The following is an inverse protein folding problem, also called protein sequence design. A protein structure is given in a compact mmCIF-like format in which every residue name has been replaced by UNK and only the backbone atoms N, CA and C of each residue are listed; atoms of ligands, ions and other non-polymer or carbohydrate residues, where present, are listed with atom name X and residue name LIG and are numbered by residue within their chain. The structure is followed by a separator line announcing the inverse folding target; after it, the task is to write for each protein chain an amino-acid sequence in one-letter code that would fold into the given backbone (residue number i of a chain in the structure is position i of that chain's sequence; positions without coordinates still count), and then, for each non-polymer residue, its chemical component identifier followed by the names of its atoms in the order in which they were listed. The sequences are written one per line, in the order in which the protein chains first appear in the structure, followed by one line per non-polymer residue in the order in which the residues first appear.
data_IF_216429713642
#
_entry.id   IF_216429713642
#
_cell.length_a   1.000
_cell.length_b   1.000
_cell.length_c   1.000
_cell.angle_alpha   90.00
_cell.angle_beta   90.00
_cell.angle_gamma   90.00
#
_symmetry.space_group_name_H-M   'P 1'
#
loop_
_entity.id
_entity.type
_entity.pdbx_description
1 polymer ?
#
# COMPACT_ATOMS: atom_id res chain seq x y z
N UNK A 1 -8.26 8.18 -6.60
CA UNK A 1 -6.78 7.35 -6.72
C UNK A 1 -7.01 6.22 -7.71
N UNK A 2 -6.06 6.63 -8.51
CA UNK A 2 -5.59 5.47 -9.57
C UNK A 2 -4.66 4.50 -8.99
N UNK A 3 -4.99 3.15 -10.16
CA UNK A 3 -3.93 2.56 -9.53
C UNK A 3 -2.97 2.75 -10.67
N UNK A 4 -1.25 2.38 -10.12
CA UNK A 4 -0.44 2.25 -11.89
C UNK A 4 -0.29 1.20 -12.14
N UNK A 5 -1.00 0.32 -12.60
CA UNK A 5 -1.06 -1.26 -12.93
C UNK A 5 -2.53 -0.86 -14.15
N UNK A 6 -3.43 -0.03 -14.37
CA UNK A 6 -3.88 -0.01 -15.04
C UNK A 6 -3.53 0.05 -16.48
N UNK A 7 -2.79 0.30 -16.40
CA UNK A 7 -1.85 0.34 -18.19
C UNK A 7 -1.69 -1.72 -18.25
N UNK A 8 -1.78 -2.50 -17.34
CA UNK A 8 -2.08 -3.80 -17.41
C UNK A 8 -2.93 -4.54 -18.53
N UNK A 9 -4.26 -3.84 -18.77
CA UNK A 9 -5.27 -3.90 -19.63
C UNK A 9 -5.25 -2.74 -19.93
N UNK A 10 -5.09 -1.69 -21.15
CA UNK A 10 -6.32 -0.63 -21.24
C UNK A 10 -7.74 -0.71 -21.78
N UNK A 11 -7.87 -1.64 -22.79
CA UNK A 11 -9.00 -2.00 -22.86
C UNK A 11 -10.26 -1.78 -22.13
N UNK A 12 -9.84 -2.40 -20.51
CA UNK A 12 -11.02 -2.37 -19.67
C UNK A 12 -10.42 -1.73 -18.87
N UNK A 13 -9.48 -0.88 -18.37
CA UNK A 13 -8.98 -0.51 -17.31
C UNK A 13 -8.88 1.17 -17.64
N UNK A 14 -8.69 1.72 -19.21
CA UNK A 14 -8.51 2.98 -19.19
C UNK A 14 -9.25 3.32 -20.20
N UNK A 15 -9.48 2.86 -21.43
CA UNK A 15 -10.26 3.11 -22.85
C UNK A 15 -11.61 3.45 -21.90
N UNK A 16 -12.07 4.88 -22.61
CA UNK A 16 -13.27 5.44 -22.62
C UNK A 16 -13.50 5.41 -21.83
N UNK A 17 -12.79 5.96 -20.20
CA UNK A 17 -12.13 6.57 -19.25
C UNK A 17 -11.40 8.17 -19.54
N UNK A 18 -11.81 9.04 -19.40
CA UNK A 18 -11.33 10.16 -20.12
C UNK A 18 -10.79 10.49 -18.83
N UNK A 19 -10.46 10.79 -17.43
CA UNK A 19 -9.68 10.37 -16.40
C UNK A 19 -8.32 9.90 -16.51
N UNK A 20 -8.25 8.49 -16.92
CA UNK A 20 -7.50 7.45 -16.77
C UNK A 20 -6.55 7.61 -18.13
N UNK A 21 -7.46 8.30 -19.38
CA UNK A 21 -6.71 8.04 -20.58
C UNK A 21 -5.73 9.62 -20.57
N UNK A 22 -6.21 10.95 -19.73
CA UNK A 22 -5.37 12.00 -19.41
C UNK A 22 -4.08 11.14 -18.59
N UNK A 23 -4.14 10.49 -17.41
CA UNK A 23 -3.25 10.23 -16.95
C UNK A 23 -1.96 9.33 -17.70
N UNK A 24 -2.77 8.22 -18.09
CA UNK A 24 -1.89 7.26 -18.69
C UNK A 24 -1.52 8.14 -20.11
N UNK A 25 -1.74 8.90 -20.94
CA UNK A 25 -1.73 9.43 -22.08
C UNK A 25 -0.27 9.12 -22.30
N UNK A 26 0.31 8.65 -23.66
CA UNK A 26 1.81 8.20 -23.81
C UNK A 26 1.46 7.82 -25.12
N UNK A 27 1.80 9.26 -26.05
CA UNK A 27 1.77 8.92 -27.41
C UNK A 27 3.24 9.33 -28.07
N UNK A 28 3.43 8.89 -29.59
CA UNK A 28 4.69 9.77 -30.05
C UNK A 28 4.92 11.00 -29.94
N UNK A 29 3.73 12.18 -29.64
CA UNK A 29 3.52 13.13 -29.58
C UNK A 29 3.73 13.64 -27.72
N UNK A 30 4.36 12.54 -26.78
CA UNK A 30 4.35 13.05 -25.68
C UNK A 30 3.74 11.86 -24.50
N UNK A 31 3.92 12.76 -23.17
CA UNK A 31 3.25 12.04 -22.26
C UNK A 31 2.42 13.21 -21.50
N UNK A 32 1.50 13.02 -20.97
CA UNK A 32 0.66 13.97 -19.88
C UNK A 32 1.27 14.25 -18.53
N UNK A 33 1.74 13.07 -18.12
CA UNK A 33 2.95 12.47 -16.30
C UNK A 33 4.03 11.86 -17.28
N UNK A 34 5.07 13.06 -17.26
CA UNK A 34 6.27 12.90 -17.59
C UNK A 34 7.21 12.07 -16.62
N UNK A 35 7.28 12.46 -15.40
CA UNK A 35 7.65 12.14 -14.36
C UNK A 35 7.19 11.23 -13.40
N UNK A 36 8.14 9.96 -13.58
CA UNK A 36 7.51 8.31 -12.83
C UNK A 36 8.41 8.42 -11.62
N UNK A 37 8.54 8.14 -10.54
CA UNK A 37 9.49 7.60 -9.76
C UNK A 37 10.17 9.20 -9.62
N UNK A 38 10.67 8.65 -8.29
CA UNK A 38 11.48 10.26 -7.78
C UNK A 38 12.43 10.37 -8.48
N UNK A 39 13.03 10.01 -9.68
CA UNK A 39 13.89 10.24 -10.30
C UNK A 39 13.43 10.38 -11.53
N UNK A 40 12.10 10.09 -12.27
CA UNK A 40 11.45 9.54 -13.13
C UNK A 40 12.23 8.22 -14.00
N UNK A 41 13.15 7.79 -13.06
CA UNK A 41 13.55 6.41 -13.86
C UNK A 41 12.53 5.41 -13.03
N UNK A 42 11.07 5.20 -12.69
CA UNK A 42 10.23 4.16 -11.94
C UNK A 42 11.27 3.91 -10.59
N UNK A 43 12.01 4.33 -10.06
CA UNK A 43 11.79 4.81 -8.73
C UNK A 43 11.10 5.54 -7.74
N UNK A 44 10.18 4.70 -7.74
CA UNK A 44 8.53 4.98 -6.85
C UNK A 44 7.71 5.02 -8.15
N UNK A 45 6.67 4.13 -8.00
CA UNK A 45 5.76 3.46 -8.50
C UNK A 45 4.11 3.96 -8.83
N UNK A 46 3.99 4.27 -7.75
CA UNK A 46 2.69 4.59 -7.04
C UNK A 46 1.96 6.08 -8.02
N UNK A 47 0.98 6.35 -8.47
CA UNK A 47 0.17 7.20 -8.73
C UNK A 47 -0.81 8.16 -7.40
N UNK A 48 0.10 9.01 -6.95
CA UNK A 48 -0.84 9.57 -5.92
C UNK A 48 -1.49 10.81 -6.25
N UNK A 49 -2.10 11.17 -5.59
CA UNK A 49 -3.38 12.22 -5.33
C UNK A 49 -2.86 12.93 -4.49
N UNK A 50 -3.17 13.72 -4.64
CA UNK A 50 -2.38 15.40 -3.79
C UNK A 50 -1.53 16.34 -4.24
N UNK A 51 -0.51 16.78 -3.43
CA UNK A 51 -1.03 17.10 -2.45
C UNK A 51 -2.08 17.89 -1.78
N UNK A 52 -3.14 17.13 -0.64
CA UNK A 52 -3.53 18.30 0.15
C UNK A 52 -3.12 19.17 1.29
N UNK A 53 -2.98 20.43 0.90
CA UNK A 53 -2.80 21.28 1.81
C UNK A 53 -3.60 21.03 3.00
N UNK A 54 -3.09 21.26 4.27
CA UNK A 54 -3.79 21.62 5.72
C UNK A 54 -3.12 22.93 6.51
N UNK A 55 -4.23 24.05 6.08
CA UNK A 55 -3.92 24.90 6.85
C UNK A 55 -3.94 24.87 8.31
N UNK A 56 -2.50 25.89 9.14
CA UNK A 56 -2.09 25.50 10.34
C UNK A 56 -1.49 24.50 10.76
N UNK A 57 -1.40 23.47 10.08
CA UNK A 57 -0.53 21.99 10.59
C UNK A 57 0.74 22.37 10.45
N UNK A 58 1.47 21.97 11.71
CA UNK A 58 2.87 22.38 12.12
C UNK A 58 3.99 21.15 12.51
N UNK A 59 4.82 20.81 12.24
CA UNK A 59 5.89 20.26 12.81
C UNK A 59 5.73 19.76 14.19
N UNK A 60 5.25 18.62 14.57
CA UNK A 60 4.39 18.27 15.78
C UNK A 60 3.13 18.09 15.95
N UNK A 61 2.59 18.58 15.09
CA UNK A 61 1.20 17.85 14.97
C UNK A 61 0.79 16.62 14.50
N UNK A 62 -0.43 16.16 14.65
CA UNK A 62 -0.91 14.82 13.97
C UNK A 62 -2.46 15.13 12.87
N UNK A 63 -1.85 14.58 11.87
CA UNK A 63 -3.05 14.25 11.37
C UNK A 63 -3.90 13.57 10.92
N UNK A 64 -5.12 13.50 11.48
CA UNK A 64 -6.64 12.54 11.75
C UNK A 64 -6.79 12.67 10.57
N UNK A 65 -6.81 10.98 9.85
CA UNK A 65 -7.74 10.97 8.53
C UNK A 65 -8.24 9.76 8.54
N UNK A 66 -9.79 10.20 8.51
CA UNK A 66 -10.86 9.25 8.73
C UNK A 66 -11.20 8.75 7.22
N UNK A 67 -11.63 6.98 7.31
CA UNK A 67 -12.02 6.98 5.77
C UNK A 67 -13.28 6.30 5.90
N UNK A 68 -14.13 7.07 5.33
CA UNK A 68 -15.69 7.32 5.32
C UNK A 68 -16.18 6.26 4.22
N UNK A 69 -16.05 6.00 3.27
CA UNK A 69 -16.15 5.24 2.46
C UNK A 69 -14.73 4.95 1.00
N UNK A 70 -15.00 3.61 0.60
CA UNK A 70 -14.40 3.81 -0.33
C UNK A 70 -15.13 2.84 -1.31
N UNK A 71 -14.46 3.23 -2.54
CA UNK A 71 -15.79 2.28 -3.58
C UNK A 71 -14.83 2.23 -5.04
N UNK A 72 -14.62 1.23 -5.73
CA UNK A 72 -14.32 0.47 -7.05
C UNK A 72 -14.38 1.86 -7.80
N UNK A 73 -13.68 2.62 -8.39
CA UNK A 73 -13.80 3.75 -9.94
C UNK A 73 -14.74 2.27 -10.98
N UNK A 74 -15.44 2.87 -11.59
CA UNK A 74 -16.06 1.95 -12.50
C UNK A 74 -15.86 2.69 -13.79
N UNK A 75 -15.77 1.60 -15.02
CA UNK A 75 -15.12 2.06 -16.38
C UNK A 75 -16.34 2.83 -16.94
N UNK A 76 -16.63 3.65 -17.04
CA UNK A 76 -17.57 4.27 -18.21
C UNK A 76 -18.01 3.65 -19.06
N UNK A 77 -17.16 2.76 -20.10
CA UNK A 77 -17.46 2.25 -21.28
C UNK A 77 -18.17 1.03 -21.17
N UNK A 78 -17.47 0.09 -20.09
CA UNK A 78 -17.83 -1.06 -19.85
C UNK A 78 -18.73 -1.37 -18.69
N UNK A 79 -19.12 -0.30 -17.50
CA UNK A 79 -20.02 -0.32 -16.51
C UNK A 79 -19.39 -1.34 -15.69
N UNK A 80 -18.16 -2.05 -15.75
CA UNK A 80 -17.40 -2.77 -15.18
C UNK A 80 -16.56 -1.94 -14.02
N UNK A 81 -15.36 -2.78 -13.19
CA UNK A 81 -14.30 -2.64 -12.29
C UNK A 81 -13.37 -3.81 -12.57
N UNK A 82 -12.23 -3.57 -12.95
CA UNK A 82 -11.15 -4.31 -13.08
C UNK A 82 -10.24 -4.03 -11.97
N UNK A 83 -9.16 -4.97 -11.69
CA UNK A 83 -8.15 -4.49 -11.34
C UNK A 83 -6.68 -5.66 -11.79
N UNK A 84 -5.76 -5.34 -11.35
CA UNK A 84 -4.53 -6.33 -11.76
C UNK A 84 -3.66 -6.77 -10.32
N UNK A 85 -3.06 -7.71 -10.84
CA UNK A 85 -2.13 -8.33 -9.61
C UNK A 85 -1.02 -9.28 -10.53
N UNK A 86 0.35 -8.43 -9.99
CA UNK A 86 1.27 -8.82 -10.72
C UNK A 86 2.19 -9.36 -9.50
N UNK A 87 2.31 -10.96 -9.99
CA UNK A 87 3.87 -11.55 -9.15
C UNK A 87 4.73 -11.26 -9.90
N UNK A 88 5.17 -10.27 -9.33
CA UNK A 88 6.10 -9.38 -10.01
C UNK A 88 7.40 -9.45 -9.33
N UNK A 89 8.82 -9.22 -10.21
CA UNK A 89 10.32 -9.81 -9.84
C UNK A 89 10.36 -9.20 -8.29
N UNK A 90 9.95 -8.19 -8.02
CA UNK A 90 10.02 -7.73 -6.39
C UNK A 90 9.43 -9.05 -5.41
N UNK A 91 8.66 -9.33 -5.83
CA UNK A 91 7.78 -10.10 -4.68
C UNK A 91 8.84 -11.25 -3.79
N UNK A 92 7.96 -11.94 -3.19
CA UNK A 92 9.11 -12.75 -2.28
C UNK A 92 9.28 -14.43 -3.10
N UNK A 93 8.45 -14.51 -3.81
CA UNK A 93 7.81 -15.58 -4.59
C UNK A 93 9.64 -15.83 -5.02
N UNK A 94 10.06 -14.40 -6.00
CA UNK A 94 11.02 -14.77 -6.51
C UNK A 94 12.66 -14.68 -5.65
N UNK A 95 12.28 -14.15 -4.54
CA UNK A 95 13.49 -14.99 -3.45
C UNK A 95 13.22 -15.87 -2.84
N UNK A 96 11.92 -16.76 -3.08
CA UNK A 96 11.63 -18.45 -2.38
C UNK A 96 11.80 -19.21 -3.63
N UNK A 97 12.11 -18.87 -4.68
CA UNK A 97 11.72 -19.41 -5.82
C UNK A 97 10.90 -20.42 -6.66
N UNK A 98 11.14 -20.65 -7.74
CA UNK A 98 10.27 -21.39 -8.37
C UNK A 98 10.77 -23.07 -8.88
N UNK A 99 9.02 -23.45 -8.63
CA UNK A 99 9.24 -24.78 -8.60
C UNK A 99 10.42 -25.64 -9.76
N UNK A 100 10.05 -25.08 -10.98
CA UNK A 100 10.89 -25.48 -12.13
C UNK A 100 12.35 -24.30 -12.14
N UNK A 101 12.42 -24.05 -11.31
CA UNK A 101 13.67 -23.12 -10.88
C UNK A 101 14.03 -21.72 -12.28
N UNK A 102 12.86 -21.71 -12.56
CA UNK A 102 12.60 -20.35 -13.75
C UNK A 102 11.70 -19.05 -13.63
N UNK A 103 12.38 -18.48 -13.09
CA UNK A 103 11.70 -16.91 -12.31
C UNK A 103 10.87 -16.40 -13.77
N UNK A 104 9.65 -16.26 -13.78
CA UNK A 104 8.81 -15.37 -14.60
C UNK A 104 8.21 -14.22 -13.62
N UNK A 105 7.46 -13.49 -14.08
CA UNK A 105 6.60 -12.19 -13.98
C UNK A 105 5.47 -12.90 -14.48
N UNK A 106 3.59 -13.03 -13.85
CA UNK A 106 2.75 -13.40 -14.00
C UNK A 106 2.10 -12.09 -13.48
N UNK A 107 1.39 -11.32 -14.95
CA UNK A 107 0.02 -10.42 -14.38
C UNK A 107 -1.18 -11.30 -14.32
N UNK A 108 -2.17 -11.22 -13.38
CA UNK A 108 -3.45 -11.72 -13.54
C UNK A 108 -5.34 -10.63 -13.60
N UNK A 109 -5.23 -10.45 -14.00
CA UNK A 109 -6.51 -9.57 -14.42
C UNK A 109 -8.12 -9.73 -13.53
N UNK A 110 -8.12 -8.96 -12.62
CA UNK A 110 -9.41 -9.66 -11.94
C UNK A 110 -10.75 -8.79 -12.35
N UNK A 111 -11.92 -9.31 -12.45
CA UNK A 111 -13.22 -8.77 -12.28
C UNK A 111 -13.67 -8.13 -10.86
N UNK A 112 -14.24 -7.20 -10.70
CA UNK A 112 -14.66 -7.11 -9.21
C UNK A 112 -15.98 -6.92 -9.66
N UNK A 113 -16.89 -7.95 -9.26
CA UNK A 113 -18.40 -8.93 -9.29
C UNK A 113 -19.43 -7.63 -8.50
N UNK A 114 -20.20 -6.83 -8.66
CA UNK A 114 -21.55 -7.00 -8.37
C UNK A 114 -22.73 -8.22 -8.55
N UNK A 115 -23.54 -7.54 -7.34
CA UNK A 115 -24.54 -8.61 -7.40
C UNK A 115 -26.31 -7.70 -8.37
N UNK A 116 -27.92 -8.34 -8.49
CA UNK A 116 -28.39 -7.56 -8.93
C UNK A 116 -29.06 -6.76 -8.53
N UNK A 117 -28.50 -6.53 -7.17
CA UNK A 117 -29.01 -4.86 -6.81
C UNK A 117 -27.08 -3.89 -6.76
N UNK A 118 -26.35 -4.48 -7.50
CA UNK A 118 -25.27 -3.06 -7.54
C UNK A 118 -24.47 -3.19 -6.12
N UNK A 119 -24.51 -4.38 -5.34
CA UNK A 119 -23.64 -4.68 -4.73
C UNK A 119 -22.34 -5.51 -4.52
N UNK A 120 -21.12 -4.92 -4.61
CA UNK A 120 -20.23 -5.86 -4.39
C UNK A 120 -19.42 -6.94 -3.68
N UNK A 121 -19.58 -7.91 -4.47
CA UNK A 121 -19.74 -9.25 -3.66
C UNK A 121 -17.82 -10.04 -3.54
N UNK A 122 -17.29 -10.06 -4.67
CA UNK A 122 -15.93 -10.71 -5.07
C UNK A 122 -15.36 -10.44 -6.36
N UNK A 123 -13.95 -10.32 -5.90
CA UNK A 123 -12.86 -10.40 -6.96
C UNK A 123 -12.75 -11.68 -7.65
N UNK A 124 -12.33 -11.83 -8.97
CA UNK A 124 -12.71 -13.68 -9.59
C UNK A 124 -11.63 -12.79 -10.55
N UNK A 125 -10.96 -13.97 -10.79
CA UNK A 125 -9.52 -13.89 -11.81
C UNK A 125 -10.31 -13.87 -13.22
N UNK A 126 -10.05 -13.06 -13.93
CA UNK A 126 -10.35 -13.09 -15.70
C UNK A 126 -9.66 -13.91 -16.36
N UNK A 127 -8.19 -13.49 -16.24
CA UNK A 127 -6.90 -14.38 -17.07
C UNK A 127 -5.64 -13.95 -16.82
N UNK A 128 -4.80 -14.83 -16.93
CA UNK A 128 -3.32 -14.49 -16.22
C UNK A 128 -2.59 -14.21 -17.79
N UNK A 129 -1.41 -13.41 -17.49
CA UNK A 129 -0.72 -14.16 -19.06
C UNK A 129 1.00 -13.35 -18.19
N UNK A 130 1.74 -14.15 -19.02
CA UNK A 130 3.83 -13.62 -18.97
C UNK A 130 3.66 -12.61 -18.81
N UNK A 131 4.44 -11.90 -18.43
CA UNK A 131 5.56 -10.87 -18.51
C UNK A 131 6.98 -11.27 -18.78
N UNK A 132 7.36 -11.26 -20.40
CA UNK A 132 8.30 -11.64 -20.89
C UNK A 132 9.35 -10.56 -21.41
N UNK A 133 10.92 -10.75 -21.28
CA UNK A 133 11.97 -11.92 -20.62
C UNK A 133 12.82 -11.30 -19.85
N UNK A 134 12.82 -12.56 -18.39
CA UNK A 134 14.61 -12.39 -17.84
C UNK A 134 15.13 -12.69 -18.54
N UNK A 135 16.58 -12.51 -18.81
CA UNK A 135 16.92 -12.21 -20.00
C UNK A 135 18.52 -11.82 -19.74
N UNK A 136 18.85 -12.64 -18.37
CA UNK A 136 20.61 -11.57 -18.53
C UNK A 136 21.54 -12.54 -19.77
N UNK A 137 21.01 -13.29 -20.60
CA UNK A 137 22.21 -13.89 -21.69
C UNK A 137 21.18 -13.89 -23.49
N UNK A 138 20.10 -13.22 -23.69
CA UNK A 138 19.47 -12.71 -24.86
C UNK A 138 18.97 -13.95 -25.79
N UNK A 139 18.25 -14.95 -24.60
CA UNK A 139 17.86 -16.33 -24.98
C UNK A 139 16.45 -15.89 -24.94
N UNK A 140 15.68 -15.89 -25.55
CA UNK A 140 14.02 -16.12 -25.74
C UNK A 140 13.63 -17.72 -24.62
N UNK A 141 12.44 -17.09 -23.95
CA UNK A 141 11.67 -18.00 -23.01
C UNK A 141 11.78 -19.32 -23.69
N UNK A 142 12.06 -20.74 -22.99
CA UNK A 142 12.34 -22.09 -23.75
C UNK A 142 11.09 -22.60 -24.22
N UNK A 143 9.93 -21.50 -24.27
CA UNK A 143 8.85 -22.36 -25.09
C UNK A 143 7.95 -21.69 -26.22
N UNK A 144 8.79 -20.02 -26.42
CA UNK A 144 8.01 -19.44 -27.39
C UNK A 144 6.88 -18.52 -27.57
N UNK A 145 6.91 -18.20 -26.10
CA UNK A 145 5.89 -17.46 -25.65
C UNK A 145 6.56 -16.02 -26.36
N UNK A 146 5.49 -15.13 -26.74
CA UNK A 146 5.90 -13.71 -26.87
C UNK A 146 4.86 -12.84 -26.13
N UNK A 147 5.58 -12.51 -25.46
CA UNK A 147 5.14 -11.24 -23.72
C UNK A 147 4.52 -10.08 -24.52
N UNK A 148 3.50 -9.25 -23.54
CA UNK A 148 2.90 -8.39 -24.13
C UNK A 148 3.70 -7.80 -25.04
N UNK A 149 2.96 -6.92 -25.96
CA UNK A 149 3.86 -5.16 -26.55
C UNK A 149 3.20 -4.59 -26.38
N UNK A 150 4.16 -3.40 -26.01
CA UNK A 150 4.16 -2.38 -25.81
C UNK A 150 3.60 -1.37 -27.00
N UNK A 151 2.59 -0.45 -26.47
CA UNK A 151 2.58 0.83 -27.57
C UNK A 151 2.37 1.87 -27.42
N UNK A 152 2.45 3.09 -27.75
CA UNK A 152 2.24 4.50 -27.72
C UNK A 152 1.00 4.55 -28.27
N UNK A 153 0.11 5.19 -27.07
CA UNK A 153 -1.26 5.36 -27.62
C UNK A 153 -1.60 5.95 -29.01
N UNK A 154 -2.68 5.69 -29.78
CA UNK A 154 -2.62 6.04 -31.18
C UNK A 154 -3.39 7.58 -30.46
N UNK A 155 -2.42 8.90 -31.63
CA UNK A 155 -2.75 10.57 -31.52
C UNK A 155 -4.39 10.43 -31.77
N UNK A 156 -4.82 9.35 -32.24
CA UNK A 156 -6.61 9.76 -32.76
C UNK A 156 -7.44 10.28 -31.96
N UNK A 157 -7.70 11.29 -31.42
CA UNK A 157 -8.68 11.72 -30.51
C UNK A 157 -7.75 13.64 -30.16
N UNK A 158 -8.35 13.99 -30.99
CA UNK A 158 -8.66 15.45 -30.76
C UNK A 158 -9.10 16.02 -29.26
N UNK A 159 -8.04 15.95 -28.12
CA UNK A 159 -8.88 16.85 -26.86
C UNK A 159 -9.42 17.80 -26.95
N UNK A 160 -10.56 18.32 -26.40
CA UNK A 160 -11.03 19.77 -26.33
C UNK A 160 -10.39 20.35 -25.03
N UNK A 161 -9.83 21.22 -24.83
CA UNK A 161 -8.81 21.99 -24.47
C UNK A 161 -10.13 22.16 -22.77
N UNK A 162 -10.31 21.32 -21.85
CA UNK A 162 -11.04 21.79 -20.47
C UNK A 162 -9.89 21.60 -19.11
N UNK A 163 -9.89 23.28 -18.48
CA UNK A 163 -9.83 23.21 -17.53
C UNK A 163 -8.84 24.07 -16.90
N UNK A 164 -8.81 25.27 -16.97
CA UNK A 164 -7.23 25.91 -16.30
C UNK A 164 -7.56 26.23 -14.66
N UNK A 165 -7.48 25.39 -13.86
CA UNK A 165 -7.18 25.38 -13.00
C UNK A 165 -6.25 24.02 -12.07
N UNK A 166 -5.90 23.05 -12.30
CA UNK A 166 -4.82 22.42 -11.48
C UNK A 166 -3.14 22.18 -11.83
N UNK A 167 -2.81 23.09 -11.83
CA UNK A 167 -1.55 23.63 -11.68
C UNK A 167 -0.75 24.77 -10.52
N UNK A 168 -1.05 23.76 -9.13
CA UNK A 168 0.07 24.09 -8.23
C UNK A 168 1.46 23.96 -8.76
N UNK A 169 2.27 25.20 -9.23
CA UNK A 169 3.19 25.34 -9.69
C UNK A 169 4.33 25.09 -8.34
N UNK A 170 4.76 23.94 -7.80
CA UNK A 170 5.85 23.46 -7.02
C UNK A 170 6.89 23.63 -7.83
N UNK A 171 8.11 24.67 -7.29
CA UNK A 171 8.91 24.89 -8.06
C UNK A 171 10.22 24.45 -7.81
N UNK A 172 9.88 22.93 -7.08
CA UNK A 172 11.42 22.47 -6.87
C UNK A 172 11.72 21.15 -8.06
N UNK A 173 10.67 21.10 -9.19
CA UNK A 173 11.32 20.31 -9.81
C UNK A 173 12.53 20.82 -10.58
N UNK A 174 13.91 20.28 -9.87
CA UNK A 174 15.03 20.58 -10.99
C UNK A 174 14.83 20.01 -12.66
N UNK A 175 15.53 21.10 -13.06
CA UNK A 175 15.37 21.61 -14.66
C UNK A 175 16.03 20.38 -15.20
N UNK A 176 16.77 19.54 -14.48
CA UNK A 176 17.89 18.09 -15.07
C UNK A 176 16.51 16.97 -14.91
N UNK A 177 15.56 17.05 -14.75
CA UNK A 177 14.87 16.06 -14.71
C UNK A 177 13.59 16.37 -16.03
N UNK A 178 13.74 16.84 -17.23
CA UNK A 178 12.85 17.19 -18.20
C UNK A 178 13.57 15.88 -19.37
N UNK A 179 14.17 15.03 -18.96
CA UNK A 179 15.28 15.07 -20.35
C UNK A 179 15.05 13.23 -20.00
N UNK A 180 14.50 12.60 -18.71
CA UNK A 180 14.66 11.07 -19.04
C UNK A 180 12.82 10.45 -19.75
N UNK A 181 12.70 11.36 -20.87
CA UNK A 181 11.87 10.85 -21.81
C UNK A 181 11.99 9.04 -22.02
N UNK A 182 11.43 8.30 -21.31
CA UNK A 182 11.25 6.67 -22.28
C UNK A 182 10.62 6.93 -23.21
N UNK A 183 11.60 7.03 -24.36
CA UNK A 183 11.10 7.58 -25.68
C UNK A 183 10.44 6.32 -26.48
N UNK A 184 9.17 6.74 -26.83
CA UNK A 184 8.16 6.27 -28.40
C UNK A 184 9.47 5.82 -29.44
N UNK A 185 9.70 4.93 -29.54
CA UNK A 185 10.97 4.09 -30.53
C UNK A 185 9.50 3.74 -31.55
N UNK A 186 9.38 4.50 -32.97
CA UNK A 186 8.49 3.50 -34.26
C UNK A 186 7.37 2.71 -33.21
N UNK A 187 6.71 3.72 -32.32
CA UNK A 187 5.31 3.32 -32.00
C UNK A 187 5.55 2.08 -31.05
N UNK A 188 6.73 1.98 -30.36
CA UNK A 188 6.72 0.89 -29.12
C UNK A 188 7.17 1.77 -27.75
N UNK A 189 6.94 1.48 -26.49
CA UNK A 189 7.75 2.08 -24.87
C UNK A 189 8.58 1.42 -24.93
N UNK A 190 10.07 1.31 -25.27
CA UNK A 190 11.12 1.11 -25.30
C UNK A 190 11.61 1.01 -23.87
N UNK A 191 11.33 -0.18 -22.82
CA UNK A 191 12.16 -0.36 -21.40
C UNK A 191 11.92 -1.89 -20.99
N UNK A 192 13.00 -2.00 -19.87
CA UNK A 192 13.43 -3.26 -19.52
C UNK A 192 12.73 -3.51 -18.47
N UNK A 193 11.59 -4.76 -18.52
CA UNK A 193 11.08 -5.39 -17.35
C UNK A 193 9.54 -4.55 -16.89
N UNK A 194 9.09 -5.03 -16.00
CA UNK A 194 7.43 -4.39 -15.76
C UNK A 194 7.72 -3.14 -14.52
N UNK A 195 9.13 -2.87 -14.35
CA UNK A 195 9.33 -1.80 -13.25
C UNK A 195 9.27 -0.52 -13.28
N UNK A 196 8.80 -0.02 -15.39
CA UNK A 196 8.47 1.25 -15.26
C UNK A 196 6.78 1.23 -14.77
N UNK A 197 6.31 2.30 -14.11
CA UNK A 197 5.00 2.39 -13.69
C UNK A 197 3.74 3.00 -15.16
N UNK A 198 3.03 2.05 -15.02
CA UNK A 198 1.81 3.04 -16.02
C UNK A 198 2.12 2.47 -17.79
N UNK A 199 2.40 1.56 -18.05
CA UNK A 199 3.20 1.27 -19.14
C UNK A 199 1.92 0.61 -19.79
N UNK A 200 1.78 1.09 -21.06
CA UNK A 200 0.76 0.44 -21.87
C UNK A 200 1.11 -0.49 -22.88
N UNK A 201 0.45 -1.96 -21.83
CA UNK A 201 0.41 -2.96 -22.42
C UNK A 201 -0.52 -3.57 -23.34
N UNK A 202 0.18 -4.43 -24.69
CA UNK A 202 -1.30 -4.71 -25.30
C UNK A 202 -0.98 -6.09 -25.39
N UNK A 203 -1.82 -7.28 -24.96
CA UNK A 203 -1.78 -8.52 -25.14
C UNK A 203 -1.76 -9.17 -26.82
N UNK A 204 -1.03 -9.70 -26.93
CA UNK A 204 -1.12 -10.38 -28.40
C UNK A 204 -2.25 -11.84 -27.95
N UNK A 205 -3.02 -11.23 -29.45
CA UNK A 205 -4.21 -12.30 -28.92
C UNK A 205 -3.57 -13.83 -29.03
N UNK A 206 -4.57 -14.52 -27.40
CA UNK A 206 -4.14 -16.14 -27.96
C UNK A 206 -2.77 -16.16 -26.52
N UNK A 207 -2.27 -15.46 -25.78
CA UNK A 207 -1.16 -14.85 -25.01
C UNK A 207 -2.33 -15.32 -23.47
N UNK A 208 -3.52 -14.91 -23.22
CA UNK A 208 -3.92 -14.96 -21.82
C UNK A 208 -4.61 -16.33 -22.10
N UNK A 209 -4.43 -16.74 -20.44
CA UNK A 209 -4.69 -18.21 -20.31
C UNK A 209 -5.68 -17.73 -19.13
N UNK A 210 -7.12 -18.22 -19.59
CA UNK A 210 -8.63 -17.78 -19.21
C UNK A 210 -8.90 -19.39 -18.34
N UNK A 211 -7.78 -19.99 -17.76
CA UNK A 211 -7.87 -21.22 -17.55
C UNK A 211 -8.03 -21.10 -16.20
N UNK A 212 -7.75 -20.12 -15.35
CA UNK A 212 -8.07 -19.33 -14.08
C UNK A 212 -9.42 -18.95 -13.89
N UNK A 213 -10.59 -18.63 -14.40
CA UNK A 213 -11.64 -18.64 -14.62
C UNK A 213 -12.24 -19.60 -13.58
N UNK A 214 -13.30 -19.15 -12.14
CA UNK A 214 -13.71 -19.99 -11.43
C UNK A 214 -12.58 -21.06 -10.68
N UNK A 215 -11.52 -20.66 -10.34
CA UNK A 215 -10.76 -21.44 -9.82
C UNK A 215 -10.96 -21.01 -8.17
N UNK A 216 -10.99 -19.53 -7.94
CA UNK A 216 -11.29 -19.02 -6.83
C UNK A 216 -12.10 -17.72 -6.79
N UNK A 217 -12.11 -17.23 -5.44
CA UNK A 217 -13.16 -15.85 -5.32
C UNK A 217 -12.38 -15.24 -4.01
N UNK A 218 -12.23 -13.30 -4.26
CA UNK A 218 -11.29 -13.20 -3.78
C UNK A 218 -12.45 -11.99 -2.86
N UNK A 219 -12.42 -12.84 -1.47
CA UNK A 219 -13.52 -11.31 -0.89
C UNK A 219 -12.96 -10.02 -0.54
N UNK A 220 -13.41 -9.36 -1.10
CA UNK A 220 -13.05 -7.86 -1.71
C UNK A 220 -13.11 -6.97 -0.28
N UNK A 221 -11.89 -6.31 0.33
CA UNK A 221 -11.71 -5.35 1.38
C UNK A 221 -11.04 -4.35 0.25
N UNK A 222 -11.75 -3.45 0.12
CA UNK A 222 -10.73 -1.96 -0.51
C UNK A 222 -10.22 -1.29 0.69
N UNK A 223 -8.98 -0.99 0.19
CA UNK A 223 -7.71 -0.10 0.91
C UNK A 223 -7.02 0.66 0.42
N UNK A 224 -6.57 1.19 1.21
CA UNK A 224 -4.93 2.25 0.60
C UNK A 224 -3.67 1.77 0.69
N UNK A 225 -2.99 1.20 -0.19
CA UNK A 225 -1.65 0.97 0.22
C UNK A 225 -0.88 1.85 0.69
N UNK A 226 -1.23 3.24 -0.67
CA UNK A 226 -0.16 4.26 -0.04
C UNK A 226 -0.98 5.88 0.53
N UNK A 227 -0.58 6.14 1.68
CA UNK A 227 -1.13 7.14 2.27
C UNK A 227 0.11 8.05 3.28
N UNK A 228 0.03 8.98 2.67
CA UNK A 228 2.07 9.47 3.31
C UNK A 228 1.67 10.99 3.38
N UNK A 229 2.28 11.93 4.37
CA UNK A 229 2.65 12.69 4.66
C UNK A 229 3.71 13.22 4.21
N UNK A 230 3.76 14.51 3.75
CA UNK A 230 5.42 14.82 3.33
C UNK A 230 6.65 15.15 4.06
N UNK A 231 7.19 13.82 3.98
CA UNK A 231 8.76 14.13 5.11
C UNK A 231 9.35 14.83 5.22
N UNK A 232 10.05 15.18 6.17
CA UNK A 232 11.19 17.21 6.41
C UNK A 232 12.35 16.70 6.23
N UNK A 233 12.42 16.17 4.90
CA UNK A 233 13.69 15.71 4.45
C UNK A 233 14.03 17.06 2.82
N UNK A 234 15.65 16.50 2.71
CA UNK A 234 15.88 17.23 0.99
C UNK A 234 15.93 16.34 0.05
N UNK A 235 15.27 15.11 0.05
CA UNK A 235 15.52 14.17 -0.73
C UNK A 235 14.35 14.03 -1.50
N UNK A 236 13.67 14.02 -2.55
CA UNK A 236 12.36 14.05 -3.56
C UNK A 236 12.21 12.54 -2.85
N UNK A 237 11.05 11.72 -2.42
CA UNK A 237 11.00 10.54 -1.56
C UNK A 237 10.54 9.39 -2.83
N UNK A 238 11.00 8.36 -2.62
CA UNK A 238 10.53 7.03 -3.44
C UNK A 238 9.11 6.35 -2.90
N UNK A 239 8.21 6.82 -3.55
CA UNK A 239 6.80 6.06 -3.33
C UNK A 239 6.77 4.79 -2.50
N UNK A 240 7.89 3.59 -2.80
CA UNK A 240 7.58 2.56 -2.49
C UNK A 240 7.86 2.34 -0.94
N UNK A 241 9.39 2.28 -0.32
CA UNK A 241 8.90 2.21 0.90
C UNK A 241 8.42 2.91 2.34
N UNK A 242 7.36 2.75 2.95
CA UNK A 242 6.80 2.61 3.97
C UNK A 242 7.97 3.62 5.08
N UNK A 243 7.26 4.10 5.91
CA UNK A 243 8.05 4.88 7.15
C UNK A 243 7.25 5.65 7.89
N UNK A 244 8.00 6.51 9.31
CA UNK A 244 6.84 7.04 10.13
C UNK A 244 5.81 7.93 9.52
N UNK A 245 6.33 8.94 8.47
CA UNK A 245 5.41 9.54 7.58
C UNK A 245 4.05 9.03 6.78
N UNK A 246 3.86 7.64 7.25
CA UNK A 246 3.05 6.73 6.40
C UNK A 246 3.95 6.14 4.83
N UNK A 247 3.22 6.38 3.83
CA UNK A 247 3.36 5.52 2.71
C UNK A 247 2.69 4.32 1.84
N UNK A 248 3.66 3.61 1.35
CA UNK A 248 3.19 1.82 0.88
C UNK A 248 3.07 1.06 2.07
N UNK A 249 2.34 1.53 3.13
CA UNK A 249 2.10 0.83 4.21
C UNK A 249 1.67 -0.73 3.86
N UNK A 250 0.79 -0.56 2.69
CA UNK A 250 0.25 -2.09 2.60
C UNK A 250 -0.43 -2.84 3.48
N UNK A 251 -1.32 -2.25 4.39
CA UNK A 251 -2.48 -2.46 5.49
C UNK A 251 -3.59 -2.83 5.18
N UNK A 252 -3.86 -4.55 4.67
CA UNK A 252 -5.36 -4.25 4.60
C UNK A 252 -6.43 -3.85 4.86
N UNK A 253 -5.98 -3.34 6.58
CA UNK A 253 -7.08 -2.48 7.25
C UNK A 253 -7.29 -1.12 7.29
N UNK A 254 -6.50 -0.37 6.41
CA UNK A 254 -6.19 0.80 6.15
C UNK A 254 -7.81 1.20 4.77
N UNK A 255 -8.84 0.75 5.67
CA UNK A 255 -10.14 0.37 5.01
C UNK A 255 -11.07 1.25 5.28
N UNK A 256 -12.35 1.47 4.65
CA UNK A 256 -13.74 1.93 5.43
C UNK A 256 -13.84 1.77 6.95
N UNK A 257 -13.71 2.38 7.34
CA UNK A 257 -13.97 2.69 8.81
C UNK A 257 -12.79 2.79 9.86
N UNK A 258 -11.69 2.64 9.28
CA UNK A 258 -11.04 3.22 9.86
C UNK A 258 -9.98 4.23 9.54
N UNK A 259 -9.50 4.71 10.93
CA UNK A 259 -8.56 6.44 11.23
C UNK A 259 -7.38 6.03 11.19
N UNK A 260 -6.70 6.69 10.38
CA UNK A 260 -5.10 6.96 10.29
C UNK A 260 -4.50 8.22 11.17
N UNK A 261 -3.28 8.04 11.77
CA UNK A 261 -2.85 9.01 12.57
C UNK A 261 -1.32 8.67 11.95
N UNK A 262 -1.02 10.44 11.75
CA UNK A 262 0.19 10.53 10.90
C UNK A 262 0.87 11.85 11.73
N UNK A 263 2.55 11.73 12.03
CA UNK A 263 3.16 12.72 12.76
C UNK A 263 3.26 13.63 11.48
N UNK A 264 3.07 15.59 11.49
CA UNK A 264 3.08 16.18 10.79
C UNK A 264 4.59 16.55 11.15
N UNK A 265 5.19 16.39 9.88
CA UNK A 265 7.02 16.67 9.74
C UNK A 265 6.92 17.87 9.06
N UNK A 266 6.25 18.90 7.84
CA UNK A 266 6.61 19.65 7.63
C UNK A 266 5.35 20.76 7.74
N UNK A 267 5.25 21.92 7.52
CA UNK A 267 4.26 23.12 7.26
C UNK A 267 2.75 22.68 6.14
N UNK A 268 2.08 22.40 6.76
CA UNK A 268 0.88 21.87 5.82
C UNK A 268 0.43 20.37 5.58
N UNK A 269 1.18 19.49 6.41
CA UNK A 269 1.15 18.26 5.91
C UNK A 269 1.37 17.36 4.89
N UNK A 270 0.73 17.85 3.96
CA UNK A 270 1.11 17.45 2.20
C UNK A 270 1.00 16.19 2.55
N UNK A 271 -0.85 15.74 2.75
CA UNK A 271 -1.34 14.70 2.70
C UNK A 271 -1.58 14.08 1.03
N UNK A 272 -0.84 12.78 0.61
CA UNK A 272 -1.14 12.63 -0.44
C UNK A 272 -2.00 10.85 -0.38
N UNK A 273 -2.38 10.28 -1.40
CA UNK A 273 -3.04 8.88 -0.99
C UNK A 273 -2.83 8.27 -2.90
N UNK A 274 -3.14 6.88 -2.52
CA UNK A 274 -3.30 5.92 -4.69
C UNK A 274 -2.88 4.74 -3.92
N UNK A 275 -2.19 4.18 -4.46
CA UNK A 275 -2.31 2.48 -4.57
C UNK A 275 -3.38 1.73 -3.79
N UNK A 276 -4.13 2.22 -4.70
CA UNK A 276 -5.91 0.85 -3.96
C UNK A 276 -5.58 -0.22 -4.03
N UNK A 277 -6.35 -1.33 -3.52
CA UNK A 277 -6.38 -1.86 -3.45
C UNK A 277 -7.63 -2.82 -3.17
N UNK A 278 -8.40 -3.63 -4.07
CA UNK A 278 -9.54 -5.05 -3.92
C UNK A 278 -9.56 -5.49 -2.67
N UNK A 279 -8.12 -6.28 -2.99
CA UNK A 279 -7.75 -7.18 -1.65
C UNK A 279 -6.16 -7.50 -1.59
N UNK A 280 -5.86 -7.91 -0.63
CA UNK A 280 -4.92 -8.13 -0.35
C UNK A 280 -4.43 -9.10 0.92
N UNK A 281 -3.72 -9.73 0.84
CA UNK A 281 -2.97 -10.70 1.82
C UNK A 281 -2.10 -9.69 3.06
N UNK A 282 -1.72 -10.13 4.26
CA UNK A 282 -1.14 -9.60 4.95
C UNK A 282 0.34 -10.42 4.22
N UNK A 283 1.30 -9.67 4.22
CA UNK A 283 2.88 -10.32 3.38
C UNK A 283 2.82 -9.41 1.86
N UNK A 284 1.39 -8.99 1.16
CA UNK A 284 1.56 -8.69 -0.24
C UNK A 284 2.29 -9.52 -1.09
N UNK A 285 2.22 -11.15 -0.82
CA UNK A 285 3.90 -11.96 -0.85
C UNK A 285 4.49 -11.92 -2.43
N UNK A 286 3.76 -11.68 -3.38
CA UNK A 286 3.71 -11.67 -4.73
C UNK A 286 3.98 -10.30 -5.44
N UNK A 287 4.35 -9.36 -4.29
CA UNK A 287 4.73 -7.92 -5.12
C UNK A 287 3.23 -6.90 -4.79
N UNK A 288 2.11 -7.45 -5.12
CA UNK A 288 1.27 -6.45 -5.09
C UNK A 288 0.03 -6.63 -4.69
N UNK A 289 -1.07 -6.35 -4.45
CA UNK A 289 -2.11 -6.01 -4.30
C UNK A 289 -3.30 -6.76 -5.14
N UNK A 290 -4.52 -6.80 -4.92
CA UNK A 290 -5.78 -6.58 -6.16
C UNK A 290 -5.38 -4.86 -6.68
N UNK A 291 -4.64 -4.37 -7.16
CA UNK A 291 -4.01 -3.41 -7.88
C UNK A 291 -5.48 -2.67 -8.50
N UNK A 292 -6.38 -1.18 -7.80
CA UNK A 292 -7.32 -1.40 -8.24
C UNK A 292 -7.79 0.25 -8.14
N UNK A 293 -8.06 1.03 -9.37
CA UNK A 293 -8.46 2.37 -9.03
C UNK A 293 -9.87 2.26 -8.34
N UNK A 294 -9.31 3.48 -7.26
CA UNK A 294 -10.68 3.80 -6.50
C UNK A 294 -10.94 5.02 -5.99
N UNK A 295 -12.53 5.49 -5.64
CA UNK A 295 -12.85 7.04 -5.08
C UNK A 295 -12.72 6.06 -3.39
N UNK A 296 -12.80 7.29 -2.93
CA UNK A 296 -12.53 7.62 -1.49
C UNK A 296 -13.33 9.15 -1.05
N UNK A 297 -14.02 8.71 0.00
CA UNK A 297 -14.65 10.10 0.71
C UNK A 297 -13.57 9.80 2.53
N UNK A 298 -13.01 10.83 2.59
CA UNK A 298 -12.40 11.17 3.77
C UNK A 298 -12.87 12.32 4.61
N UNK A 299 -12.42 12.23 6.21
CA UNK A 299 -12.16 13.38 6.85
C UNK A 299 -11.07 13.54 7.42
N UNK A 300 -10.60 15.03 7.30
CA UNK A 300 -9.54 15.56 7.53
C UNK A 300 -9.06 16.47 9.01
N UNK A 301 -9.16 15.85 9.91
CA UNK A 301 -8.49 16.62 10.80
C UNK A 301 -7.51 16.99 11.32
N UNK A 302 -6.94 18.14 11.86
CA UNK A 302 -5.75 18.42 12.25
C UNK A 302 -5.79 18.69 13.91
N UNK A 303 -4.96 17.41 14.37
CA UNK A 303 -4.57 17.86 15.91
C UNK A 303 -3.56 18.52 16.33
N UNK A 304 -3.40 19.65 17.15
CA UNK A 304 -2.31 20.75 17.70
C UNK A 304 -1.83 19.97 18.73
N UNK A 305 -0.48 20.05 18.50
CA UNK A 305 0.68 19.39 19.35
C UNK A 305 0.56 19.59 20.99
N UNK A 306 -0.12 20.38 21.58
CA UNK A 306 -0.65 20.55 22.72
C UNK A 306 -1.68 20.03 23.40
N UNK A 307 -2.72 19.94 22.36
CA UNK A 307 -3.98 18.87 22.35
C UNK A 307 -4.35 17.66 22.09
N UNK A 308 -3.15 16.80 21.77
CA UNK A 308 -3.04 15.62 21.09
C UNK A 308 -3.81 14.50 22.15
N UNK A 309 -5.16 13.68 22.07
CA UNK A 309 -5.15 12.69 22.70
C UNK A 309 -4.14 11.70 22.92
N UNK A 310 -4.31 11.11 24.46
CA UNK A 310 -2.93 10.44 24.94
C UNK A 310 -2.29 9.36 23.97
N UNK A 311 -3.10 8.46 23.58
CA UNK A 311 -2.83 7.56 22.16
C UNK A 311 -1.92 8.44 21.19
N UNK A 312 -2.17 9.37 20.20
CA UNK A 312 -1.48 10.17 19.54
C UNK A 312 -0.38 11.15 20.08
N UNK A 313 0.13 11.00 21.44
CA UNK A 313 1.36 11.71 21.57
C UNK A 313 2.25 11.26 21.54
N UNK A 314 3.57 12.16 21.30
CA UNK A 314 4.94 11.16 21.05
C UNK A 314 4.80 10.01 20.12
N UNK A 315 3.97 10.42 18.67
CA UNK A 315 3.56 9.51 17.56
C UNK A 315 5.01 9.27 16.84
N UNK A 316 5.60 8.68 16.44
CA UNK A 316 6.69 8.10 15.83
C UNK A 316 6.95 7.13 14.80
N UNK A 317 5.65 6.83 15.02
CA UNK A 317 4.69 5.58 13.68
C UNK A 317 3.27 6.03 13.20
N UNK A 318 2.83 5.78 11.97
CA UNK A 318 1.12 5.21 11.48
C UNK A 318 0.58 4.22 12.48
N UNK A 319 -0.35 4.98 12.71
CA UNK A 319 -0.99 4.49 14.05
C UNK A 319 -2.66 4.33 13.44
N UNK A 320 -3.08 3.21 13.38
CA UNK A 320 -4.57 2.91 12.87
C UNK A 320 -5.30 2.64 14.15
N UNK A 321 -6.58 3.28 13.62
CA UNK A 321 -7.33 2.82 15.01
C UNK A 321 -9.15 2.82 14.34
N UNK A 322 -10.10 1.88 14.65
CA UNK A 322 -11.15 1.58 14.32
C UNK A 322 -11.78 1.22 15.87
N UNK A 323 -13.15 0.64 15.13
CA UNK A 323 -14.24 0.52 16.71
C UNK A 323 -13.66 -0.73 18.21
N UNK A 324 -12.51 -1.12 17.02
CA UNK A 324 -12.81 -2.57 18.14
C UNK A 324 -11.13 -2.54 18.49
N UNK A 325 -10.29 -2.14 17.52
CA UNK A 325 -8.74 -2.05 17.92
C UNK A 325 -7.83 -1.17 17.23
N UNK A 326 -6.70 -0.95 17.68
CA UNK A 326 -5.58 -0.45 17.49
C UNK A 326 -4.59 -1.26 17.30
N UNK A 327 -4.13 -0.37 15.89
CA UNK A 327 -3.24 -0.97 14.85
C UNK A 327 -1.78 -0.27 14.77
N UNK A 328 -1.27 -0.91 15.37
CA UNK A 328 0.80 0.10 15.58
C UNK A 328 1.39 -0.61 14.48
N UNK A 329 2.25 0.05 13.32
CA UNK A 329 2.97 -0.35 12.69
C UNK A 329 4.62 -0.28 12.95
N UNK A 330 5.29 -1.00 12.43
CA UNK A 330 6.60 -1.30 12.64
C UNK A 330 7.04 -1.52 11.21
N UNK A 331 8.40 -0.84 11.55
CA UNK A 331 8.95 -1.68 9.45
C UNK A 331 10.66 -1.57 10.05
N UNK A 332 11.49 -2.16 8.89
CA UNK A 332 12.50 -2.40 9.46
C UNK A 332 13.94 -1.64 9.33
N UNK A 333 13.23 -0.11 9.30
CA UNK A 333 13.73 0.95 9.97
C UNK A 333 12.61 2.26 10.02
N UNK A 334 12.43 2.37 11.46
CA UNK A 334 11.41 3.41 12.16
C UNK A 334 11.23 4.64 10.85
N UNK A 335 12.63 5.32 10.67
CA UNK A 335 12.85 6.55 10.21
C UNK A 335 13.48 6.34 9.08
N UNK A 336 13.63 5.34 8.23
CA UNK A 336 15.11 4.92 7.13
C UNK A 336 15.70 6.13 6.32
N UNK A 337 15.01 7.41 5.98
CA UNK A 337 15.38 8.31 5.82
C UNK A 337 16.71 9.20 6.75
N UNK A 338 16.06 9.27 7.51
CA UNK A 338 16.97 9.55 8.81
C UNK A 338 18.39 8.68 9.29
N UNK A 339 18.08 7.35 9.69
CA UNK A 339 18.41 6.20 9.82
C UNK A 339 19.64 5.89 8.94
N UNK A 340 19.41 6.06 7.50
CA UNK A 340 20.65 5.49 6.83
C UNK A 340 21.36 6.63 5.66
N UNK A 341 22.12 6.37 5.65
CA UNK A 341 23.52 7.32 4.95
C UNK A 341 23.16 7.26 3.54
N UNK A 342 22.60 6.48 2.87
CA UNK A 342 22.00 6.16 1.31
C UNK A 342 21.18 5.46 1.41
N UNK A 343 19.80 6.03 1.96
CA UNK A 343 18.45 5.56 1.95
C UNK A 343 17.63 5.05 1.06
N UNK A 344 17.82 5.35 -0.55
CA UNK A 344 17.42 4.53 -1.30
C UNK A 344 18.06 3.39 -1.94
N UNK A 345 18.87 3.39 -1.18
CA UNK A 345 19.87 2.18 -1.84
C UNK A 345 19.79 1.09 -0.46
N UNK A 346 20.00 1.50 0.66
CA UNK A 346 20.31 0.40 1.43
C UNK A 346 18.80 0.16 2.21
N UNK A 347 18.05 0.69 2.09
CA UNK A 347 16.47 0.22 2.88
C UNK A 347 16.02 -0.94 1.45
N UNK A 348 16.77 -1.37 0.18
CA UNK A 348 16.31 -2.46 -0.33
C UNK A 348 17.24 -3.44 -0.15
N UNK A 349 18.64 -2.90 0.04
CA UNK A 349 19.40 -4.01 0.43
C UNK A 349 19.45 -5.01 2.05
N UNK A 350 18.60 -4.45 2.83
CA UNK A 350 18.92 -4.77 4.51
C UNK A 350 17.98 -5.02 4.95
N UNK A 351 16.52 -5.19 3.60
CA UNK A 351 15.23 -5.18 4.33
C UNK A 351 15.08 -6.55 5.28
N UNK A 352 14.31 -6.58 6.29
CA UNK A 352 14.40 -7.73 7.55
C UNK A 352 12.93 -7.45 8.51
N UNK A 353 12.36 -9.00 8.44
CA UNK A 353 11.15 -8.88 9.68
C UNK A 353 11.82 -9.08 10.84
N UNK A 354 12.80 -9.34 10.98
CA UNK A 354 13.65 -9.50 12.34
C UNK A 354 13.43 -8.22 12.90
N UNK A 355 14.29 -7.09 12.28
CA UNK A 355 13.68 -5.75 12.63
C UNK A 355 13.08 -4.85 12.79
N UNK A 356 11.92 -5.09 11.74
CA UNK A 356 10.57 -5.24 11.80
C UNK A 356 10.13 -5.37 12.71
N UNK A 357 9.57 -6.36 13.63
CA UNK A 357 9.64 -7.00 15.00
C UNK A 357 9.98 -6.60 16.10
N UNK A 358 11.21 -5.75 15.58
CA UNK A 358 11.64 -5.30 16.91
C UNK A 358 11.12 -3.97 17.06
N UNK A 359 11.08 -3.54 15.97
CA UNK A 359 10.75 -1.91 16.01
C UNK A 359 8.86 -1.90 16.22
N UNK A 360 8.16 -2.57 15.71
CA UNK A 360 6.85 -2.82 15.81
C UNK A 360 6.55 -3.29 17.41
N UNK A 361 7.62 -4.35 18.15
CA UNK A 361 7.60 -4.29 19.50
C UNK A 361 7.40 -3.29 20.51
N UNK A 362 9.28 -2.59 19.97
CA UNK A 362 9.08 -0.97 20.82
C UNK A 362 8.18 0.06 20.64
N UNK A 363 7.49 0.38 19.46
CA UNK A 363 6.06 1.18 19.48
C UNK A 363 5.51 0.40 19.85
N UNK A 364 4.63 -0.90 20.05
CA UNK A 364 3.52 -1.22 20.61
C UNK A 364 4.03 -1.00 22.35
N UNK A 365 4.76 -1.40 22.86
CA UNK A 365 5.05 -1.40 24.21
C UNK A 365 5.04 0.34 24.93
N UNK A 366 5.70 1.13 23.70
CA UNK A 366 6.02 2.34 24.05
C UNK A 366 4.13 3.20 24.14
N UNK A 367 2.96 2.67 23.03
CA UNK A 367 2.21 3.05 22.83
C UNK A 367 0.99 2.80 24.49
N UNK A 368 1.19 1.26 24.35
CA UNK A 368 0.27 0.77 25.33
C UNK A 368 0.37 1.02 27.02
N UNK A 369 2.16 1.32 26.94
CA UNK A 369 2.48 1.73 28.28
C UNK A 369 1.93 3.44 28.34
N UNK A 370 1.75 3.96 27.60
CA UNK A 370 1.28 5.64 27.60
C UNK A 370 -0.24 5.25 27.23
N UNK A 371 -0.59 4.98 26.74
CA UNK A 371 -2.19 4.82 26.54
C UNK A 371 -3.24 3.86 27.68
N UNK A 372 -2.36 3.18 28.40
CA UNK A 372 -2.73 2.19 29.34
C UNK A 372 -2.53 2.45 30.86
N UNK A 373 -1.53 2.90 30.84
CA UNK A 373 -1.07 3.27 31.96
C UNK A 373 -0.03 2.16 33.03
N UNK A 374 0.22 1.55 31.98
CA UNK A 374 1.27 0.23 32.04
C UNK A 374 2.71 0.66 32.46
N UNK A 375 3.27 -0.39 33.27
CA UNK A 375 4.71 -0.25 33.73
C UNK A 375 4.95 -1.51 32.22
N UNK A 376 6.47 -1.19 32.17
CA UNK A 376 7.07 -2.01 30.67
C UNK A 376 7.12 -3.85 30.89
N UNK A 377 6.75 -4.03 32.61
CA UNK A 377 6.61 -5.51 32.66
C UNK A 377 5.16 -5.88 32.38
N UNK A 378 4.44 -4.88 32.68
CA UNK A 378 2.97 -5.01 32.37
C UNK A 378 2.53 -5.40 30.86
N UNK A 379 3.01 -4.14 30.59
CA UNK A 379 2.82 -3.91 28.91
C UNK A 379 3.66 -5.52 28.65
N UNK A 380 4.65 -6.10 28.79
CA UNK A 380 5.07 -6.88 28.37
C UNK A 380 4.12 -8.13 28.16
N UNK A 381 3.65 -7.98 29.06
CA UNK A 381 2.77 -9.41 29.89
C UNK A 381 1.50 -9.40 28.80
N UNK A 382 0.94 -7.98 28.63
CA UNK A 382 -0.33 -7.77 27.92
C UNK A 382 0.18 -7.67 26.69
N UNK A 383 1.06 -7.81 26.02
CA UNK A 383 1.18 -7.64 24.46
C UNK A 383 1.49 -9.01 24.13
N UNK A 384 2.14 -9.48 25.19
CA UNK A 384 2.17 -11.65 24.74
C UNK A 384 0.75 -12.31 24.77
N UNK A 385 -0.19 -11.97 25.36
CA UNK A 385 -1.35 -12.54 25.97
C UNK A 385 -2.55 -11.88 25.20
N UNK A 386 -2.51 -10.81 24.50
CA UNK A 386 -3.69 -10.55 23.61
C UNK A 386 -3.29 -9.20 22.32
N UNK A 387 -2.19 -9.23 22.34
CA UNK A 387 -2.04 -8.41 20.92
C UNK A 387 -1.25 -9.35 20.30
N UNK A 388 -1.72 -9.20 18.99
CA UNK A 388 -1.42 -10.52 17.50
C UNK A 388 -0.06 -9.54 16.99
N UNK A 389 0.94 -10.26 16.57
CA UNK A 389 1.93 -9.76 15.61
C UNK A 389 1.92 -10.14 14.29
N UNK A 390 1.76 -9.57 13.23
CA UNK A 390 1.36 -9.78 11.98
C UNK A 390 2.10 -9.05 10.47
N UNK A 391 2.47 -9.77 9.68
CA UNK A 391 3.23 -9.22 8.39
C UNK A 391 2.19 -8.52 7.69
N UNK A 392 2.67 -7.32 7.45
CA UNK A 392 2.42 -6.70 6.84
C UNK A 392 2.37 -6.29 5.62
N UNK A 393 3.63 -6.20 5.25
CA UNK A 393 4.23 -6.75 3.85
C UNK A 393 5.54 -7.29 3.52
N UNK A 394 5.96 -7.43 2.35
CA UNK A 394 7.52 -8.03 2.01
C UNK A 394 7.81 -7.37 1.16
N UNK A 395 7.90 -6.88 0.52
CA UNK A 395 8.38 -6.43 -0.67
C UNK A 395 8.55 -5.26 -1.12
N UNK A 396 8.24 -3.66 0.25
CA UNK A 396 8.46 -2.81 0.01
C UNK A 396 10.08 -1.96 0.04
N UNK A 397 11.15 -2.91 0.34
CA UNK A 397 12.46 -2.31 0.64
C UNK A 397 12.30 -2.52 2.01
N UNK A 398 11.15 -0.82 2.92
CA UNK A 398 11.31 -1.29 4.38
C UNK A 398 9.86 -2.15 5.13
N UNK A 399 10.23 -3.54 4.95
CA UNK A 399 9.69 -4.06 5.61
C UNK A 399 8.57 -4.65 7.09
N UNK A 400 7.18 -4.83 7.07
CA UNK A 400 6.60 -4.56 7.97
C UNK A 400 5.93 -5.60 8.93
N UNK A 401 6.00 -5.21 9.58
CA UNK A 401 5.35 -5.78 10.92
C UNK A 401 3.73 -5.17 11.66
N UNK A 402 2.83 -4.99 11.56
CA UNK A 402 1.65 -4.70 12.58
C UNK A 402 1.45 -5.46 13.69
N UNK A 403 1.06 -4.86 15.12
CA UNK A 403 0.63 -5.50 16.02
C UNK A 403 -1.15 -4.59 15.71
N UNK A 404 -1.72 -5.63 16.38
CA UNK A 404 -3.58 -5.76 16.64
C UNK A 404 -3.53 -5.86 18.34
N UNK A 405 -4.02 -4.48 18.51
CA UNK A 405 -4.64 -4.44 19.93
C UNK A 405 -5.67 -4.24 20.00
N UNK A 406 -6.22 -5.50 20.49
CA UNK A 406 -8.19 -5.23 20.88
C UNK A 406 -8.50 -4.13 21.70
N UNK A 407 -9.31 -3.69 21.70
CA UNK A 407 -9.54 -2.40 22.64
C UNK A 407 -10.47 -2.83 24.14
N UNK A 408 -11.05 -4.28 24.01
CA UNK A 408 -11.47 -4.54 24.69
C UNK A 408 -11.02 -5.13 26.05
N UNK A 409 -9.72 -5.69 26.34
CA UNK A 409 -8.92 -5.63 27.48
C UNK A 409 -9.02 -4.69 28.34
N UNK A 410 -8.56 -3.57 27.89
CA UNK A 410 -8.62 -1.95 28.49
C UNK A 410 -9.48 -1.03 28.06
N UNK A 411 -11.13 -0.66 28.15
CA UNK A 411 -11.84 -0.70 28.36
C UNK A 411 -12.07 -0.79 29.46
N UNK A 412 -12.59 0.46 30.46
CA UNK A 412 -13.32 0.09 31.85
C UNK A 412 -14.14 -0.96 32.34
N UNK A 413 -14.00 -2.21 32.66
CA UNK A 413 -14.87 -3.04 32.82
C UNK A 413 -15.63 -2.25 34.23
N UNK A 414 -17.06 -2.05 34.00
CA UNK A 414 -18.25 -1.89 35.47
C UNK A 414 -17.36 -2.79 36.06
N UNK A 415 -17.20 -3.96 35.77
CA UNK A 415 -16.88 -4.93 36.85
C UNK A 415 -15.43 -5.18 37.49
N UNK A 416 -14.99 -4.58 38.74
CA UNK A 416 -13.97 -4.83 39.72
C UNK A 416 -13.68 -6.30 39.75
N UNK A 417 -13.03 -7.10 38.30
CA UNK A 417 -12.23 -7.86 39.39
C UNK A 417 -11.21 -7.75 40.09
N UNK A 418 -11.69 -8.12 41.51
CA UNK A 418 -10.57 -8.16 42.44
C UNK A 418 -10.05 -10.12 42.63
N UNK A 419 -8.64 -10.50 41.99
CA UNK A 419 -8.57 -11.67 42.20
C UNK A 419 -8.74 -12.48 43.39
N UNK A 420 -9.01 -13.73 43.64
CA UNK A 420 -9.41 -14.23 44.54
C UNK A 420 -8.37 -14.49 45.57
N UNK A 421 -8.02 -13.27 46.86
CA UNK A 421 -7.19 -13.79 47.47
C UNK A 421 -7.03 -14.57 48.43
N UNK A 422 -6.28 -15.86 47.99
CA UNK A 422 -6.40 -16.68 49.04
C UNK A 422 -5.76 -16.40 50.34
N UNK A 423 -6.84 -16.90 51.27
CA UNK A 423 -5.74 -16.47 52.31
C UNK A 423 -4.72 -17.68 53.14
N UNK A 424 -3.47 -16.90 53.06
CA UNK A 424 -2.40 -17.30 53.70
C UNK A 424 -1.00 -18.09 53.01
N UNK A 425 -0.08 -17.56 53.16
CA UNK A 425 1.30 -17.67 52.65
C UNK A 425 1.46 -18.61 54.69
N UNK A 426 1.70 -19.69 54.48
CA UNK A 426 2.58 -20.72 55.35
C UNK A 426 1.68 -22.09 55.44
N UNK A 427 0.94 -22.52 55.00
CA UNK A 427 0.60 -24.35 55.06
C UNK A 427 0.18 -24.74 54.13
N UNK A 428 0.74 -26.35 53.80
CA UNK A 428 0.80 -27.05 52.73
C UNK A 428 -1.52 -27.62 52.72
N UNK A 429 -1.99 -27.01 51.14
CA UNK A 429 -3.53 -27.36 51.43
C UNK A 429 -3.65 -28.30 50.39
N UNK A 430 -3.92 -29.68 51.26
CA UNK A 430 -4.39 -30.65 50.66
C UNK A 430 -5.36 -30.46 49.88
N UNK A 431 -5.66 -30.76 48.64
CA UNK A 431 -6.52 -30.27 47.68
C UNK A 431 -7.35 -31.39 47.21
N UNK A 432 -8.62 -31.66 47.76
CA UNK A 432 -9.11 -32.72 46.99
C UNK A 432 -9.86 -32.65 45.95
N UNK A 433 -9.65 -33.63 44.53
CA UNK A 433 -10.09 -32.53 43.52
C UNK A 433 -11.40 -32.99 43.58
N UNK A 434 -12.82 -32.52 43.08
CA UNK A 434 -14.36 -32.94 42.61
C UNK A 434 -14.26 -32.06 41.36
N UNK A 435 -13.78 -33.43 40.67
CA UNK A 435 -14.33 -33.42 39.24
C UNK A 435 -15.82 -33.97 38.93
N UNK A 436 -16.44 -33.14 38.84
CA UNK A 436 -18.27 -33.88 38.19
C UNK A 436 -17.58 -33.25 36.61
N UNK A 437 -18.37 -34.30 35.69
CA UNK A 437 -17.65 -34.18 34.29
C UNK A 437 -18.74 -33.28 33.19
#
# INVERSE_FOLDING_TARGET
MITHHAGDDYDKMIRGDPGMEDIYHWGPEGQNVHTRGRTGTGDGVHVLTGPIYVCGAEQGDVLKVEILDLRPRVNPSTGKTYGSNAAANWGYQFRAGFLDGKPREVVTIYEILRDETGNITWAVPDYQFQYGNYLEDGKTNANGYQGPSTYCLPTEGGYGDTGPNLLANWTNANDEFKNLSVPCVNGQQQFSGLYYPGIITKHPTGTEDYSIRGKFRVPVNFHIGNMILAAATNYTVDSVPPSVFGGNIDNRRIGKGATMYYPVQVPGALLSMGDAHTAQGNSEFDGTGIETSINGDFRITLLKADELPIEAEDLTFPLLENDNEWVVHGFTYANYLNELDTPFKTVYADSTLDRAMTVAYNNTRDFMMRSFDLTEDQAISAITLVVDFEVTQVVDGNWGIHTVIPKWPFTNSTEQFSPTVFPGSSKPAEVTMLTTI
#
